data_IF_513946357847
#
_entry.id   IF_513946357847
#
_cell.length_a   1.000
_cell.length_b   1.000
_cell.length_c   1.000
_cell.angle_alpha   90.00
_cell.angle_beta   90.00
_cell.angle_gamma   90.00
#
_symmetry.space_group_name_H-M   'P 1'
#
loop_
_entity.id
_entity.type
_entity.pdbx_description
1 polymer ?
#
# COMPACT_ATOMS: atom_id res chain seq x y z
N UNK A 1 17.00 41.35 28.98
CA UNK A 1 15.87 41.23 28.84
C UNK A 1 15.05 41.15 27.42
N UNK A 2 15.43 42.06 26.58
CA UNK A 2 14.97 41.99 25.33
C UNK A 2 15.24 40.70 24.31
N UNK A 3 16.55 40.06 24.03
CA UNK A 3 16.78 38.92 23.63
C UNK A 3 16.35 37.41 24.11
N UNK A 4 15.71 37.70 25.82
CA UNK A 4 15.28 36.47 25.81
C UNK A 4 13.47 36.29 25.88
N UNK A 5 13.13 37.59 25.47
CA UNK A 5 11.55 37.77 25.25
C UNK A 5 11.17 37.59 23.72
N UNK A 6 12.46 37.73 22.80
CA UNK A 6 12.55 37.45 21.36
C UNK A 6 12.57 35.67 21.80
N UNK A 7 13.12 35.30 22.02
CA UNK A 7 13.22 33.82 22.21
C UNK A 7 12.44 32.99 23.05
N UNK A 8 11.39 33.38 23.71
CA UNK A 8 10.39 32.94 24.56
C UNK A 8 9.42 33.02 23.18
N UNK A 9 9.26 34.40 22.19
CA UNK A 9 8.37 34.22 21.52
C UNK A 9 8.59 33.44 20.25
N UNK A 10 9.83 32.92 19.46
CA UNK A 10 10.18 32.04 18.73
C UNK A 10 10.02 30.92 19.47
N UNK A 11 9.53 30.58 20.67
CA UNK A 11 9.55 29.17 20.89
C UNK A 11 7.91 29.13 21.49
N UNK A 12 7.36 30.05 21.96
CA UNK A 12 5.85 30.06 21.85
C UNK A 12 5.31 30.07 20.40
N UNK A 13 5.54 30.85 19.29
CA UNK A 13 5.62 30.35 17.81
C UNK A 13 5.39 28.87 17.76
N UNK A 14 6.47 28.08 18.23
CA UNK A 14 6.98 27.07 17.67
C UNK A 14 5.87 25.80 18.21
N UNK A 15 6.01 25.91 19.56
CA UNK A 15 4.69 25.19 20.63
C UNK A 15 3.47 24.49 19.91
N UNK A 16 3.02 25.38 18.89
CA UNK A 16 1.54 24.91 18.69
C UNK A 16 1.87 23.99 17.08
N UNK A 17 3.06 24.46 16.50
CA UNK A 17 3.59 23.17 15.52
C UNK A 17 3.99 22.18 15.98
N UNK A 18 4.26 21.86 17.40
CA UNK A 18 5.32 20.47 18.11
C UNK A 18 3.82 19.69 17.59
N UNK A 19 2.96 20.08 17.81
CA UNK A 19 1.19 19.10 18.04
C UNK A 19 0.50 19.39 16.09
N UNK A 20 0.76 19.96 15.40
CA UNK A 20 0.08 19.65 14.10
C UNK A 20 1.29 18.87 12.99
N UNK A 21 1.36 17.93 13.63
CA UNK A 21 2.19 16.64 12.60
C UNK A 21 1.56 16.03 11.98
N UNK A 22 2.14 15.42 10.68
CA UNK A 22 1.50 14.61 10.01
C UNK A 22 0.96 13.32 10.49
N UNK A 23 1.68 12.85 11.18
CA UNK A 23 2.09 11.49 12.04
C UNK A 23 0.55 10.94 12.60
N UNK A 24 -0.36 11.96 13.60
CA UNK A 24 -1.69 11.29 13.67
C UNK A 24 -2.79 10.84 12.78
N UNK A 25 -2.51 12.47 11.75
CA UNK A 25 -3.41 11.59 10.75
C UNK A 25 -3.28 10.81 9.66
N UNK A 26 -1.76 10.51 9.39
CA UNK A 26 -1.21 9.12 8.84
C UNK A 26 -1.86 7.84 9.90
N UNK A 27 -2.14 7.75 10.68
CA UNK A 27 -2.02 6.85 11.79
C UNK A 27 -3.91 6.53 11.58
N UNK A 28 -4.71 7.51 11.55
CA UNK A 28 -5.87 7.89 11.56
C UNK A 28 -6.49 6.92 9.86
N UNK A 29 -5.59 7.46 8.73
CA UNK A 29 -6.29 6.82 7.67
C UNK A 29 -5.57 5.25 7.84
N UNK A 30 -4.66 5.06 8.22
CA UNK A 30 -4.39 3.46 8.28
C UNK A 30 -5.53 2.91 9.30
N UNK A 31 -5.84 3.22 10.54
CA UNK A 31 -7.28 2.96 11.32
C UNK A 31 -8.53 2.68 9.86
N UNK A 32 -8.91 3.75 9.31
CA UNK A 32 -9.60 3.47 8.11
C UNK A 32 -9.56 2.94 7.55
N UNK A 33 -8.18 2.03 6.92
CA UNK A 33 -8.31 1.22 5.64
C UNK A 33 -8.24 -0.42 6.77
N UNK A 34 -8.17 -0.05 7.38
CA UNK A 34 -7.96 -1.29 8.11
C UNK A 34 -9.51 -1.82 8.62
N UNK A 35 -9.78 -1.17 9.29
CA UNK A 35 -12.18 -1.45 9.16
C UNK A 35 -12.51 -0.99 8.21
N UNK A 36 -12.28 -0.98 6.82
CA UNK A 36 -12.77 -0.81 5.58
C UNK A 36 -12.68 -1.81 4.80
N UNK A 37 -11.54 -3.13 5.29
CA UNK A 37 -11.24 -3.84 4.82
C UNK A 37 -12.58 -5.22 4.64
N UNK A 38 -13.31 -5.03 5.85
CA UNK A 38 -14.57 -5.94 5.66
C UNK A 38 -15.79 -5.69 4.54
N UNK A 39 -15.16 -4.91 3.61
CA UNK A 39 -16.72 -3.49 2.77
C UNK A 39 -16.21 -4.13 1.60
N UNK A 40 -15.08 -4.93 1.00
CA UNK A 40 -14.64 -4.80 -0.30
C UNK A 40 -13.45 -5.95 -0.70
N UNK A 41 -14.26 -6.99 -1.67
CA UNK A 41 -12.92 -7.71 -2.54
C UNK A 41 -12.84 -7.62 -3.62
N UNK A 42 -13.14 -6.75 -3.80
CA UNK A 42 -12.35 -5.44 -5.16
C UNK A 42 -10.70 -5.53 -5.34
N UNK A 43 -10.46 -6.20 -6.32
CA UNK A 43 -9.53 -5.90 -6.91
C UNK A 43 -7.96 -4.64 -6.68
N UNK A 44 -8.73 -3.41 -7.60
CA UNK A 44 -8.52 -2.03 -7.19
C UNK A 44 -8.24 -1.60 -5.62
N UNK A 45 -9.28 -2.06 -5.17
CA UNK A 45 -9.68 -1.71 -3.52
C UNK A 45 -8.34 -1.95 -2.95
N UNK A 46 -8.27 -3.60 -2.78
CA UNK A 46 -7.19 -4.55 -2.23
C UNK A 46 -5.93 -3.73 -2.50
N UNK A 47 -5.64 -3.37 -4.00
CA UNK A 47 -4.40 -3.02 -4.58
C UNK A 47 -4.03 -1.42 -3.77
N UNK A 48 -4.98 -0.70 -3.89
CA UNK A 48 -5.08 0.77 -3.42
C UNK A 48 -4.16 0.41 -1.93
N UNK A 49 -5.50 -0.17 -1.27
CA UNK A 49 -4.84 -0.39 0.65
C UNK A 49 -3.54 -1.41 0.62
N UNK A 50 -3.06 -1.79 -0.52
CA UNK A 50 -1.63 -3.02 0.12
C UNK A 50 -0.61 -1.58 -0.29
N UNK A 51 -0.71 -0.58 -1.35
CA UNK A 51 0.26 0.13 -1.70
C UNK A 51 -0.02 0.99 -0.46
N UNK A 52 -0.64 1.75 -0.19
CA UNK A 52 -1.04 2.75 1.08
C UNK A 52 -0.64 2.13 2.80
N UNK A 53 -0.02 0.84 2.58
CA UNK A 53 -0.04 -0.03 3.90
C UNK A 53 1.86 -0.10 3.89
N UNK A 54 2.03 -0.41 2.73
CA UNK A 54 3.92 -0.18 1.75
C UNK A 54 4.25 0.90 2.32
N UNK A 55 3.52 2.27 1.75
CA UNK A 55 3.93 3.36 1.81
C UNK A 55 3.94 3.84 3.79
N UNK A 56 2.84 3.03 4.18
CA UNK A 56 2.84 3.74 5.60
C UNK A 56 3.84 2.58 6.45
N UNK A 57 4.31 1.84 6.08
CA UNK A 57 5.20 0.87 6.88
C UNK A 57 7.03 1.77 7.51
N UNK A 58 6.84 2.11 8.32
CA UNK A 58 7.83 2.39 8.93
C UNK A 58 7.37 4.18 9.63
N UNK A 59 6.76 4.44 8.72
CA UNK A 59 6.24 6.02 9.25
C UNK A 59 5.07 6.19 10.23
N UNK A 60 4.54 5.40 11.10
CA UNK A 60 3.38 5.07 11.90
C UNK A 60 4.14 3.51 12.60
N UNK A 61 3.91 3.86 14.21
CA UNK A 61 4.45 3.45 15.36
C UNK A 61 3.81 1.82 15.13
N UNK A 62 2.86 1.64 14.62
CA UNK A 62 2.07 0.28 14.68
C UNK A 62 2.73 -0.68 13.34
N UNK A 63 2.80 -1.70 13.69
CA UNK A 63 3.90 -2.76 12.71
C UNK A 63 2.23 -3.37 11.52
N UNK A 64 2.66 -2.28 10.39
CA UNK A 64 1.61 -2.88 9.64
C UNK A 64 2.01 -4.58 8.46
N UNK A 65 3.10 -5.00 8.59
CA UNK A 65 3.49 -6.45 8.21
C UNK A 65 2.23 -7.42 8.03
N UNK A 66 1.63 -7.38 8.88
CA UNK A 66 0.32 -8.28 9.41
C UNK A 66 -0.74 -8.25 7.93
N UNK A 67 -0.89 -6.69 7.67
CA UNK A 67 -1.78 -6.50 6.87
C UNK A 67 -1.71 -6.08 5.02
N UNK A 68 0.16 -5.81 5.33
CA UNK A 68 0.35 -6.02 4.53
C UNK A 68 0.33 -7.39 3.52
N UNK A 69 1.03 -8.35 4.60
CA UNK A 69 1.12 -9.99 3.65
C UNK A 69 -0.39 -10.23 3.60
N UNK A 70 -1.77 -9.98 4.66
CA UNK A 70 -2.90 -10.32 4.12
C UNK A 70 -3.42 -9.68 2.77
N UNK A 71 -3.26 -8.71 2.22
CA UNK A 71 -3.21 -7.98 0.80
C UNK A 71 -2.45 -8.62 -0.07
N UNK A 72 -0.91 -9.13 -0.09
CA UNK A 72 -0.33 -9.51 -0.47
C UNK A 72 -0.76 -11.20 -0.96
N UNK A 73 -1.22 -11.65 0.05
CA UNK A 73 -2.06 -12.98 -0.08
C UNK A 73 -3.40 -13.17 -0.99
N UNK A 74 -3.83 -12.39 -0.64
CA UNK A 74 -5.34 -11.71 -1.21
C UNK A 74 -5.05 -12.00 -3.13
N UNK A 75 -3.99 -10.99 -3.46
CA UNK A 75 -3.63 -10.84 -4.97
C UNK A 75 -3.06 -12.11 -5.40
N UNK A 76 -2.10 -12.71 -4.69
CA UNK A 76 -1.62 -13.81 -5.20
C UNK A 76 -2.49 -15.21 -5.07
N UNK A 77 -3.66 -15.25 -4.07
CA UNK A 77 -4.34 -16.35 -4.25
C UNK A 77 -5.67 -15.70 -5.56
N UNK A 78 -5.36 -14.89 -6.20
CA UNK A 78 -6.58 -13.97 -7.18
C UNK A 78 -6.32 -14.12 -8.52
N UNK A 79 -5.22 -14.20 -8.19
CA UNK A 79 -4.37 -14.50 -9.99
C UNK A 79 -5.44 -15.54 -10.72
N UNK A 80 -5.77 -15.31 -11.82
CA UNK A 80 -6.86 -15.73 -12.67
C UNK A 80 -5.31 -16.74 -13.54
N UNK A 81 -6.30 -17.74 -13.82
CA UNK A 81 -5.37 -18.96 -14.98
C UNK A 81 -4.89 -18.32 -16.19
N UNK A 82 -5.13 -17.20 -16.62
CA UNK A 82 -4.22 -16.44 -17.68
C UNK A 82 -3.54 -15.32 -17.53
N UNK A 83 -3.01 -15.64 -16.05
CA UNK A 83 -2.16 -14.36 -15.65
C UNK A 83 -2.35 -13.21 -14.88
N UNK A 84 -4.15 -12.68 -15.16
CA UNK A 84 -4.58 -12.00 -15.26
C UNK A 84 -5.04 -11.46 -13.84
N UNK A 85 -6.04 -10.54 -13.52
CA UNK A 85 -7.01 -10.19 -12.29
C UNK A 85 -8.38 -9.64 -12.58
N UNK A 86 -9.48 -9.68 -12.62
CA UNK A 86 -10.86 -9.17 -12.67
C UNK A 86 -11.22 -8.20 -11.40
N UNK A 87 -12.49 -7.41 -11.94
CA UNK A 87 -12.79 -6.51 -10.74
C UNK A 87 -12.84 -7.28 -9.59
N UNK A 88 -13.40 -8.55 -9.51
CA UNK A 88 -13.18 -9.20 -8.17
C UNK A 88 -12.55 -10.85 -7.87
N UNK A 89 -12.57 -11.55 -7.11
CA UNK A 89 -12.29 -13.01 -7.38
C UNK A 89 -13.37 -13.62 -8.23
N UNK A 90 -12.24 -14.49 -9.22
CA UNK A 90 -13.32 -15.54 -9.98
C UNK A 90 -14.06 -14.56 -11.42
N UNK A 91 -13.79 -13.56 -11.47
CA UNK A 91 -14.11 -12.52 -12.19
C UNK A 91 -12.87 -12.60 -13.58
N UNK A 92 -13.52 -12.91 -15.01
CA UNK A 92 -12.39 -12.49 -16.00
C UNK A 92 -12.22 -11.61 -15.53
N UNK A 93 -10.48 -11.19 -16.55
CA UNK A 93 -9.31 -10.69 -16.31
C UNK A 93 -9.65 -9.60 -17.21
N UNK A 94 -8.93 -8.53 -16.90
CA UNK A 94 -9.02 -7.29 -17.23
C UNK A 94 -7.95 -6.41 -17.24
N UNK A 95 -7.49 -5.78 -18.31
CA UNK A 95 -6.17 -4.55 -18.11
C UNK A 95 -6.16 -3.72 -17.31
N UNK A 96 -7.31 -3.37 -16.53
CA UNK A 96 -7.21 -2.01 -15.30
C UNK A 96 -7.09 -2.86 -14.17
N UNK A 97 -8.34 -4.00 -13.64
CA UNK A 97 -7.79 -4.58 -11.92
C UNK A 97 -6.33 -4.97 -12.35
N UNK A 98 -6.71 -5.78 -13.23
CA UNK A 98 -4.88 -6.42 -13.47
C UNK A 98 -3.41 -5.48 -13.24
N UNK A 99 -4.05 -3.76 -14.28
CA UNK A 99 -3.05 -3.08 -13.33
C UNK A 99 -2.71 -2.76 -12.25
N UNK A 100 -3.37 -2.58 -11.75
CA UNK A 100 -3.71 -2.19 -9.97
C UNK A 100 -3.19 -3.20 -9.70
N UNK A 101 -3.31 -4.96 -9.37
CA UNK A 101 -2.08 -5.94 -8.85
C UNK A 101 -1.01 -5.59 -9.24
N UNK A 102 -0.94 -5.92 -10.30
CA UNK A 102 0.62 -5.58 -11.12
C UNK A 102 1.52 -4.06 -9.91
N UNK A 103 1.31 -3.09 -9.87
CA UNK A 103 1.75 -2.42 -9.23
C UNK A 103 1.76 -2.59 -7.85
N UNK A 104 0.73 -2.49 -7.20
CA UNK A 104 0.62 -3.38 -5.59
C UNK A 104 2.08 -4.21 -5.03
N UNK A 105 1.76 -5.40 -5.91
CA UNK A 105 2.31 -6.61 -6.07
C UNK A 105 3.90 -5.80 -6.11
N UNK A 106 4.58 -5.35 -6.80
CA UNK A 106 5.67 -4.61 -7.71
C UNK A 106 5.75 -4.11 -6.20
N UNK A 107 5.11 -2.80 -5.59
CA UNK A 107 5.37 -2.03 -4.38
C UNK A 107 5.61 -2.63 -2.77
N UNK A 108 4.72 -3.84 -3.16
CA UNK A 108 5.19 -4.63 -1.97
C UNK A 108 6.69 -5.32 -2.64
N UNK A 109 6.80 -6.41 -3.38
CA UNK A 109 8.11 -6.44 -3.51
C UNK A 109 9.72 -6.40 -3.09
N UNK A 110 9.35 -4.65 -3.44
CA UNK A 110 10.43 -3.71 -2.87
C UNK A 110 10.54 -3.95 -1.12
N UNK A 111 9.27 -3.60 -0.81
CA UNK A 111 9.11 -3.60 0.98
C UNK A 111 9.69 -4.71 1.72
N UNK A 112 9.47 -6.25 0.99
CA UNK A 112 10.47 -7.48 1.19
C UNK A 112 11.68 -7.77 1.18
N UNK A 113 12.22 -5.99 0.48
CA UNK A 113 13.92 -6.13 -0.24
C UNK A 113 14.00 -7.24 -0.59
N UNK A 114 15.35 -7.10 -1.77
CA UNK A 114 15.76 -8.01 -2.74
C UNK A 114 16.18 -9.31 -2.43
N UNK A 115 16.22 -10.56 -2.67
CA UNK A 115 16.47 -11.44 -2.93
C UNK A 115 15.66 -12.96 -2.10
N UNK A 116 15.04 -11.90 -1.03
CA UNK A 116 13.75 -12.88 -0.17
C UNK A 116 13.17 -13.80 -1.35
N UNK A 117 12.98 -15.04 -0.44
CA UNK A 117 11.43 -15.47 -1.21
C UNK A 117 10.11 -14.99 -1.36
N UNK A 118 9.71 -13.76 -0.62
CA UNK A 118 8.08 -12.99 -1.06
C UNK A 118 8.76 -12.31 -1.96
N UNK A 119 9.96 -11.48 -2.16
CA UNK A 119 10.08 -10.57 -3.18
C UNK A 119 10.16 -11.08 -4.62
N UNK A 120 11.09 -12.75 -4.60
CA UNK A 120 10.60 -13.18 -5.86
C UNK A 120 9.14 -13.57 -6.22
N UNK A 121 8.62 -14.20 -5.16
CA UNK A 121 7.13 -14.30 -5.72
C UNK A 121 6.25 -13.33 -6.22
N UNK A 122 6.50 -12.39 -5.58
CA UNK A 122 5.57 -11.13 -6.00
C UNK A 122 5.88 -10.70 -7.56
N UNK A 123 7.68 -10.57 -7.65
CA UNK A 123 7.80 -10.63 -8.95
C UNK A 123 7.33 -11.21 -9.90
N UNK A 124 7.62 -12.62 -9.53
CA UNK A 124 7.10 -13.48 -10.93
C UNK A 124 5.61 -13.26 -10.76
N UNK A 125 4.54 -12.88 -9.78
CA UNK A 125 2.96 -13.33 -10.12
C UNK A 125 2.93 -11.76 -10.84
N UNK A 126 3.53 -10.72 -10.46
CA UNK A 126 3.51 -9.20 -10.95
C UNK A 126 3.51 -9.51 -12.59
N UNK A 127 4.88 -10.04 -12.67
CA UNK A 127 5.22 -10.49 -14.27
C UNK A 127 4.71 -11.02 -15.65
N UNK A 128 3.86 -12.37 -14.54
CA UNK A 128 2.57 -12.48 -15.51
C UNK A 128 1.57 -11.09 -15.75
N UNK A 129 1.11 -10.81 -14.71
CA UNK A 129 -0.14 -9.47 -14.97
C UNK A 129 0.90 -9.09 -16.02
N UNK A 130 1.83 -8.40 -15.63
CA UNK A 130 2.52 -7.44 -16.88
C UNK A 130 2.34 -8.09 -18.30
N UNK A 131 2.61 -9.78 -18.46
CA UNK A 131 2.64 -10.25 -19.79
C UNK A 131 1.04 -10.15 -20.38
N UNK A 132 -0.07 -10.69 -19.18
CA UNK A 132 -1.54 -10.32 -19.48
C UNK A 132 -1.42 -9.18 -20.15
N UNK A 133 -1.20 -8.02 -19.45
CA UNK A 133 -1.58 -6.75 -19.90
C UNK A 133 -0.64 -6.45 -21.15
N UNK A 134 0.14 -6.62 -21.54
CA UNK A 134 1.48 -6.53 -23.12
C UNK A 134 0.22 -7.85 -23.84
N UNK A 135 -0.29 -8.65 -23.53
CA UNK A 135 -1.24 -9.61 -24.59
C UNK A 135 -2.35 -9.16 -24.97
N UNK A 136 -3.20 -8.23 -24.30
CA UNK A 136 -4.21 -7.56 -24.49
C UNK A 136 -4.63 -6.36 -25.37
N UNK A 137 -3.63 -6.04 -25.86
CA UNK A 137 -3.06 -5.20 -26.71
C UNK A 137 -3.04 -6.01 -28.25
N UNK A 138 -1.92 -7.02 -28.22
CA UNK A 138 -1.94 -7.67 -29.78
C UNK A 138 -2.55 -8.73 -30.75
#
# INVERSE_FOLDING_TARGET
MRRALSLLFIAMLLLPYANVTAKPVLESAVDFIKDSKSISNETKSVSLALMAMVESAGKVEEDLSPYIDEYVNFLLENQNPDDGWGYSPGQSSDVLDTSYAVVALSKAAEYYGYGTSQHTSLRIVADRGAKFIKNAFN
#
